data_IF_724958884741
#
_entry.id   IF_724958884741
#
_cell.length_a   1.000
_cell.length_b   1.000
_cell.length_c   1.000
_cell.angle_alpha   90.00
_cell.angle_beta   90.00
_cell.angle_gamma   90.00
#
_symmetry.space_group_name_H-M   'P 1'
#
loop_
_entity.id
_entity.type
_entity.pdbx_description
1 polymer ?
#
# COMPACT_ATOMS: atom_id res chain seq x y z
N UNK A 1 -4.77 -16.70 4.13
CA UNK A 1 -3.79 -16.55 3.89
C UNK A 1 -3.31 -17.56 2.83
N UNK A 2 -2.46 -17.25 2.14
CA UNK A 2 -1.32 -17.26 0.51
C UNK A 2 -1.93 -17.74 -0.38
N UNK A 3 -3.60 -17.57 -0.69
CA UNK A 3 -3.72 -17.73 -1.87
C UNK A 3 -3.50 -16.07 -2.80
N UNK A 4 -4.47 -15.49 -2.14
CA UNK A 4 -4.17 -13.67 -2.55
C UNK A 4 -3.72 -12.81 -1.59
N UNK A 5 -4.08 -12.93 -0.12
CA UNK A 5 -3.49 -12.15 0.56
C UNK A 5 -2.22 -13.19 1.49
N UNK A 6 -1.07 -12.20 1.63
CA UNK A 6 0.12 -12.30 1.87
C UNK A 6 0.70 -11.49 2.77
N UNK A 7 2.05 -11.57 3.40
CA UNK A 7 2.78 -10.86 4.30
C UNK A 7 3.39 -9.96 3.89
N UNK A 8 3.97 -8.81 4.94
CA UNK A 8 4.46 -7.43 4.21
C UNK A 8 3.38 -6.83 3.25
N UNK A 9 2.10 -6.41 4.24
CA UNK A 9 1.33 -5.73 3.99
C UNK A 9 1.20 -4.29 4.13
N UNK A 10 0.68 -3.47 3.66
CA UNK A 10 0.75 -1.88 3.56
C UNK A 10 0.10 -1.75 4.58
N UNK A 11 -0.82 -2.22 4.97
CA UNK A 11 -1.59 -1.61 6.56
C UNK A 11 -2.54 -2.93 7.13
N UNK A 12 -1.34 -3.62 6.77
CA UNK A 12 -2.93 -5.42 7.82
C UNK A 12 -1.44 -5.92 8.21
N UNK A 13 -1.42 -6.13 9.62
CA UNK A 13 -0.37 -7.46 10.00
C UNK A 13 -0.25 -8.81 9.50
N UNK A 14 0.94 -9.18 9.39
CA UNK A 14 0.97 -10.79 9.17
C UNK A 14 0.52 -11.84 10.00
N UNK A 15 -0.56 -12.79 9.40
CA UNK A 15 -1.24 -13.29 10.05
C UNK A 15 -0.43 -14.33 11.44
N UNK A 16 0.86 -14.58 11.48
CA UNK A 16 1.44 -15.26 12.10
C UNK A 16 1.71 -14.18 13.78
N UNK A 17 1.43 -12.97 13.21
CA UNK A 17 1.86 -11.51 14.19
C UNK A 17 0.52 -10.86 14.64
N UNK A 18 -0.79 -10.98 14.11
CA UNK A 18 -1.72 -10.54 14.63
C UNK A 18 -2.78 -10.59 13.27
N UNK A 19 -3.31 -9.57 13.64
CA UNK A 19 -4.63 -9.17 12.43
C UNK A 19 -4.16 -9.10 11.42
N UNK A 20 -4.35 -9.79 10.30
CA UNK A 20 -4.42 -9.65 8.69
C UNK A 20 -5.67 -9.08 8.24
N UNK A 21 -6.52 -8.98 8.66
CA UNK A 21 -7.72 -8.24 7.99
C UNK A 21 -8.15 -6.74 8.09
N UNK A 22 -8.20 -6.23 9.37
CA UNK A 22 -8.25 -5.19 9.53
C UNK A 22 -7.43 -4.20 9.24
N UNK A 23 -7.89 -2.75 8.88
CA UNK A 23 -6.50 -1.66 8.40
C UNK A 23 -5.66 -1.36 10.10
N UNK A 24 -4.70 -1.73 9.91
CA UNK A 24 -3.82 -1.25 11.29
C UNK A 24 -2.73 -0.29 10.62
N UNK A 25 -3.14 1.35 11.54
CA UNK A 25 -2.40 2.69 11.50
C UNK A 25 -0.87 2.34 11.72
N UNK A 26 -0.30 1.71 12.82
CA UNK A 26 0.82 1.40 13.11
C UNK A 26 1.77 1.09 11.56
N UNK A 27 1.05 -0.15 11.11
CA UNK A 27 2.05 -0.93 9.81
C UNK A 27 1.62 0.38 8.77
N UNK A 28 0.60 0.65 8.35
CA UNK A 28 0.29 1.88 7.51
C UNK A 28 1.28 3.21 7.33
N UNK A 29 1.77 3.14 8.72
CA UNK A 29 2.26 4.57 9.08
C UNK A 29 4.00 3.92 8.61
N UNK A 30 4.49 2.75 8.16
CA UNK A 30 5.52 2.72 6.73
C UNK A 30 5.18 3.58 5.31
N UNK A 31 4.39 3.11 4.66
CA UNK A 31 3.49 3.86 3.78
C UNK A 31 3.36 5.58 4.07
N UNK A 32 3.00 5.88 5.15
CA UNK A 32 2.68 7.14 5.09
C UNK A 32 3.54 8.16 5.41
N UNK A 33 4.40 7.59 6.01
CA UNK A 33 5.25 9.00 6.89
C UNK A 33 6.68 8.78 5.96
N UNK A 34 6.62 7.70 4.64
CA UNK A 34 7.91 8.03 3.88
C UNK A 34 8.31 9.23 3.01
N UNK A 35 9.14 9.94 2.79
CA UNK A 35 9.77 11.28 2.37
C UNK A 35 9.01 11.62 3.37
N UNK A 36 9.73 12.23 4.01
CA UNK A 36 9.17 13.54 5.15
C UNK A 36 9.02 14.43 4.37
N UNK A 37 8.20 15.84 4.24
CA UNK A 37 7.73 16.94 3.65
C UNK A 37 7.48 17.03 1.84
N UNK A 38 7.13 15.27 1.56
CA UNK A 38 6.75 15.67 0.33
C UNK A 38 4.96 14.91 0.90
N UNK A 39 3.97 15.12 0.14
CA UNK A 39 2.49 15.14 0.28
C UNK A 39 1.87 14.22 -0.61
N UNK A 40 2.86 13.44 -1.55
CA UNK A 40 2.44 12.45 -2.03
C UNK A 40 2.99 10.94 -2.36
N UNK A 41 2.51 10.12 -2.87
CA UNK A 41 3.16 8.35 -3.07
C UNK A 41 3.38 8.98 -4.67
N UNK A 42 4.76 8.28 -4.90
CA UNK A 42 4.93 8.37 -6.42
C UNK A 42 5.51 6.02 -6.41
N UNK A 43 6.16 5.75 -7.53
CA UNK A 43 6.61 4.64 -7.90
C UNK A 43 7.85 4.58 -7.03
N UNK A 44 8.60 5.69 -7.13
CA UNK A 44 9.89 5.34 -5.89
C UNK A 44 9.74 5.27 -4.68
N UNK A 45 8.77 5.76 -4.42
CA UNK A 45 8.30 6.06 -2.97
C UNK A 45 7.71 4.24 -2.47
N UNK A 46 6.34 4.11 -3.23
CA UNK A 46 6.28 2.44 -3.30
C UNK A 46 7.50 1.34 -3.33
N UNK A 47 8.11 1.66 -4.16
CA UNK A 47 8.65 0.82 -3.90
C UNK A 47 9.79 0.58 -2.48
N UNK A 48 10.18 1.71 -2.44
CA UNK A 48 11.13 2.03 -0.89
C UNK A 48 10.14 0.97 0.50
N UNK A 49 8.49 1.55 0.22
CA UNK A 49 8.03 0.97 1.11
C UNK A 49 7.70 -0.85 1.33
N UNK A 50 7.92 -1.85 0.41
CA UNK A 50 8.35 -2.88 -0.12
C UNK A 50 9.37 -3.38 0.53
N UNK A 51 10.33 -2.19 0.16
CA UNK A 51 11.71 -3.28 0.92
C UNK A 51 11.24 -3.13 2.45
N UNK A 52 11.45 -2.17 2.90
CA UNK A 52 10.83 -1.40 4.09
C UNK A 52 9.58 -2.52 4.59
N UNK A 53 8.75 -2.62 4.53
CA UNK A 53 7.81 -3.84 4.88
C UNK A 53 8.46 -4.78 5.27
N UNK A 54 8.97 -5.34 4.07
CA UNK A 54 9.36 -6.40 3.96
C UNK A 54 10.84 -7.15 5.31
N UNK A 55 11.00 -5.99 5.50
CA UNK A 55 12.47 -5.73 6.31
C UNK A 55 11.69 -6.02 7.56
N UNK A 56 10.82 -4.97 8.10
CA UNK A 56 10.29 -5.16 9.37
C UNK A 56 9.66 -6.51 9.39
N UNK A 57 8.89 -6.99 9.01
CA UNK A 57 8.00 -8.31 9.15
C UNK A 57 9.04 -9.45 9.27
N UNK A 58 10.16 -9.67 8.57
CA UNK A 58 11.22 -10.07 8.72
C UNK A 58 11.93 -10.23 10.33
N UNK A 59 11.74 -9.34 10.75
CA UNK A 59 12.66 -9.16 12.34
C UNK A 59 11.42 -9.45 12.79
N UNK A 60 10.21 -9.72 12.93
CA UNK A 60 8.72 -10.55 13.90
C UNK A 60 8.40 -11.39 13.47
N UNK A 61 7.93 -11.61 12.05
CA UNK A 61 7.56 -13.01 11.58
C UNK A 61 8.54 -14.41 10.95
N UNK A 62 8.84 -15.41 12.06
CA UNK A 62 9.82 -16.27 11.58
C UNK A 62 9.06 -16.95 10.58
N UNK A 63 7.92 -16.98 9.97
CA UNK A 63 7.21 -18.17 9.05
C UNK A 63 6.95 -16.77 7.61
N UNK A 64 7.89 -15.70 8.01
CA UNK A 64 7.35 -14.90 6.24
C UNK A 64 7.44 -15.72 5.40
N UNK A 65 6.57 -15.63 4.13
CA UNK A 65 6.38 -15.83 2.83
C UNK A 65 6.37 -14.57 2.14
N UNK A 66 7.17 -14.93 1.34
CA UNK A 66 8.06 -13.50 0.14
C UNK A 66 8.57 -14.63 -0.98
N UNK A 67 7.93 -14.90 -2.07
CA UNK A 67 8.01 -15.60 -3.25
C UNK A 67 8.08 -14.74 -4.16
N UNK A 68 8.10 -14.81 -5.50
CA UNK A 68 7.64 -14.15 -6.77
C UNK A 68 6.35 -13.46 -6.30
N UNK A 69 5.48 -14.43 -6.06
CA UNK A 69 3.90 -14.93 -5.89
C UNK A 69 3.57 -13.39 -5.20
N UNK A 70 4.02 -13.44 -3.57
CA UNK A 70 3.88 -12.94 -2.82
C UNK A 70 4.92 -11.08 -3.21
N UNK A 71 5.52 -11.42 -4.23
CA UNK A 71 6.65 -9.98 -4.50
C UNK A 71 5.79 -9.41 -5.54
N UNK A 72 5.27 -9.95 -6.37
CA UNK A 72 4.57 -9.68 -7.85
C UNK A 72 2.82 -8.87 -6.98
N UNK A 73 2.10 -9.89 -5.87
CA UNK A 73 0.73 -9.18 -5.68
C UNK A 73 1.00 -7.62 -4.93
N UNK A 74 2.05 -7.84 -4.36
CA UNK A 74 2.64 -6.14 -3.45
C UNK A 74 2.84 -4.97 -4.62
N UNK A 75 3.82 -5.95 -5.52
CA UNK A 75 3.92 -4.32 -6.92
C UNK A 75 2.61 -4.17 -7.45
N UNK A 76 1.76 -4.82 -7.38
CA UNK A 76 0.34 -4.90 -8.67
C UNK A 76 -0.09 -4.00 -7.53
N UNK A 77 -0.86 -4.13 -6.11
CA UNK A 77 -1.31 -3.10 -5.76
C UNK A 77 -0.79 -1.69 -5.04
N UNK A 78 0.58 -1.60 -5.02
CA UNK A 78 1.07 -0.46 -5.01
C UNK A 78 0.64 0.59 -6.59
N UNK A 79 0.75 -0.10 -7.94
CA UNK A 79 -0.01 0.21 -9.01
C UNK A 79 -1.28 0.76 -8.56
N UNK A 80 -1.97 -0.43 -8.11
CA UNK A 80 -3.50 -0.38 -8.17
C UNK A 80 -3.59 1.35 -7.36
N UNK A 81 -2.79 1.32 -5.80
CA UNK A 81 -3.55 2.65 -4.89
C UNK A 81 -3.05 3.96 -5.70
N UNK A 82 -1.64 3.73 -6.23
CA UNK A 82 -1.17 4.97 -7.00
C UNK A 82 -2.41 5.59 -8.26
N UNK A 83 -2.79 4.38 -8.92
CA UNK A 83 -3.30 4.32 -10.28
C UNK A 83 -5.24 4.77 -9.67
N UNK A 84 -6.02 4.32 -8.30
CA UNK A 84 -7.00 4.68 -7.96
C UNK A 84 -7.10 6.00 -7.63
N UNK A 85 -5.96 6.13 -6.61
CA UNK A 85 -6.45 7.16 -5.43
C UNK A 85 -5.68 8.16 -6.37
N UNK A 86 -4.69 8.51 -7.29
CA UNK A 86 -3.99 9.35 -8.20
C UNK A 86 -4.22 9.42 -9.44
N UNK A 87 -3.11 9.84 -10.10
CA UNK A 87 -2.95 9.67 -11.76
C UNK A 87 -2.40 8.81 -12.16
N UNK A 88 -2.87 7.76 -13.03
CA UNK A 88 -2.78 6.50 -13.85
C UNK A 88 -1.07 6.47 -14.57
N UNK A 89 -1.23 7.85 -15.02
CA UNK A 89 -0.19 8.30 -16.50
C UNK A 89 0.89 8.62 -15.97
N UNK A 90 1.00 9.15 -14.56
CA UNK A 90 2.43 9.44 -13.39
C UNK A 90 2.81 8.69 -12.56
N UNK A 91 2.08 8.16 -12.32
CA UNK A 91 2.00 6.82 -11.10
C UNK A 91 2.14 7.47 -9.45
N UNK A 92 1.40 8.77 -9.55
CA UNK A 92 1.56 9.66 -8.38
C UNK A 92 0.21 10.03 -7.52
N UNK A 93 -0.07 9.55 -6.25
CA UNK A 93 -1.13 9.79 -5.67
C UNK A 93 -0.94 10.68 -4.24
N UNK A 94 -1.71 11.30 -4.10
CA UNK A 94 -1.95 12.53 -3.31
C UNK A 94 -2.05 11.82 -1.58
N UNK A 95 -0.95 12.14 -0.86
CA UNK A 95 -0.91 11.31 1.18
C UNK A 95 -2.04 11.38 1.91
N UNK A 96 -3.13 12.49 1.50
CA UNK A 96 -4.26 13.05 1.92
C UNK A 96 -5.10 11.98 1.58
N UNK A 97 -5.71 11.46 0.18
CA UNK A 97 -6.11 10.57 -0.35
C UNK A 97 -5.91 9.16 -0.11
N UNK A 98 -4.83 8.71 0.11
CA UNK A 98 -3.92 7.87 0.35
C UNK A 98 -4.92 7.35 2.13
N UNK A 99 -4.63 8.70 2.98
CA UNK A 99 -5.23 7.86 4.18
C UNK A 99 -6.40 7.94 4.53
N UNK A 100 -7.44 8.30 3.37
CA UNK A 100 -8.37 8.61 3.35
C UNK A 100 -9.02 6.96 3.14
N UNK A 101 -8.12 6.60 2.24
CA UNK A 101 -9.11 5.44 1.24
C UNK A 101 -8.08 4.34 2.07
N UNK A 102 -7.04 3.95 2.72
CA UNK A 102 -6.65 2.99 3.59
C UNK A 102 -7.54 2.83 5.05
N UNK A 103 -7.17 4.13 5.66
CA UNK A 103 -8.07 4.43 6.73
C UNK A 103 -9.56 4.02 7.44
N UNK A 104 -10.26 4.67 6.39
CA UNK A 104 -12.05 5.05 5.97
C UNK A 104 -12.29 4.24 5.06
N UNK A 105 -12.01 3.21 4.29
CA UNK A 105 -12.29 2.41 2.94
C UNK A 105 -13.22 3.38 2.19
N UNK A 106 -12.70 4.51 2.06
CA UNK A 106 -13.96 5.43 1.27
C UNK A 106 -13.16 6.20 0.32
N UNK A 107 -13.78 6.26 -1.02
CA UNK A 107 -13.03 7.10 -1.64
C UNK A 107 -13.09 8.64 -1.30
N UNK A 108 -12.22 9.08 -1.90
CA UNK A 108 -11.69 10.79 -0.91
C UNK A 108 -13.04 12.01 -1.84
N UNK A 109 -13.95 11.72 -2.08
CA UNK A 109 -14.71 12.66 -2.77
C UNK A 109 -14.83 14.10 -2.39
N UNK A 110 -15.41 14.27 -1.30
CA UNK A 110 -15.30 15.47 -0.64
C UNK A 110 -14.36 15.97 -0.29
N UNK A 111 -13.09 15.52 -0.74
CA UNK A 111 -11.66 15.85 -0.87
C UNK A 111 -10.90 16.37 -1.94
N UNK A 112 -11.80 16.50 -3.28
CA UNK A 112 -11.87 16.48 -4.61
C UNK A 112 -10.52 15.34 -5.18
N UNK A 113 -11.25 14.43 -4.94
CA UNK A 113 -10.97 12.53 -5.76
C UNK A 113 -11.90 12.73 -6.87
N UNK A 114 -11.43 12.48 -8.20
CA UNK A 114 -12.85 12.16 -8.86
C UNK A 114 -12.18 10.76 -9.61
N UNK A 115 -13.01 10.18 -10.51
CA UNK A 115 -12.36 8.72 -11.13
C UNK A 115 -11.75 9.38 -12.12
N UNK A 116 -10.27 8.13 -12.61
CA UNK A 116 -9.21 8.42 -13.95
C UNK A 116 -10.57 8.35 -14.91
N UNK A 117 -10.26 9.36 -15.92
CA UNK A 117 -11.01 9.62 -17.45
C UNK A 117 -10.37 8.30 -18.21
N UNK A 118 -8.98 8.05 -18.02
CA UNK A 118 -7.92 7.20 -18.39
C UNK A 118 -8.63 5.79 -17.93
N UNK A 119 -8.68 4.81 -19.11
CA UNK A 119 -8.93 3.14 -18.37
C UNK A 119 -7.84 2.28 -17.79
N UNK A 120 -7.63 2.13 -16.86
CA UNK A 120 -6.49 1.56 -16.16
C UNK A 120 -6.22 0.22 -16.51
N UNK A 121 -5.04 0.27 -17.06
CA UNK A 121 -5.04 -1.22 -17.91
C UNK A 121 -3.48 -1.57 -16.80
N UNK A 122 -3.38 -3.05 -17.35
CA UNK A 122 -2.04 -4.16 -16.79
C UNK A 122 -1.94 -4.86 -17.39
#
# INVERSE_FOLDING_TARGET
HSTLEHDASFSRNNLAVGDNIHFNATVFATLNNLNPGIDYYNMTSAAQVLVQRLAEDNLINPNLTNTIKEFTIRIIESIFYLSVIGNVTTGVAPKNFGQIFFSQQRLPLEEGWHRSEVSIKF
#
